data_IF_298693648752
#
_entry.id   IF_298693648752
#
_cell.length_a   1.000
_cell.length_b   1.000
_cell.length_c   1.000
_cell.angle_alpha   90.00
_cell.angle_beta   90.00
_cell.angle_gamma   90.00
#
_symmetry.space_group_name_H-M   'P 1'
#
loop_
_entity.id
_entity.type
_entity.pdbx_description
1 polymer ?
#
# COMPACT_ATOMS: atom_id res chain seq x y z
N UNK A 1 28.17 63.12 -13.86
CA UNK A 1 27.58 61.74 -14.37
C UNK A 1 27.24 61.10 -13.22
N UNK A 2 25.95 61.19 -12.28
CA UNK A 2 25.97 60.42 -10.93
C UNK A 2 26.60 59.14 -11.58
N UNK A 3 27.14 58.37 -10.84
CA UNK A 3 27.50 57.21 -10.73
C UNK A 3 25.78 56.01 -10.31
N UNK A 4 25.99 54.78 -10.96
CA UNK A 4 24.60 54.06 -11.14
C UNK A 4 24.96 54.02 -9.62
N UNK A 5 24.10 53.94 -8.57
CA UNK A 5 24.03 52.91 -7.20
C UNK A 5 24.10 51.71 -7.58
N UNK A 6 25.64 51.23 -6.96
CA UNK A 6 25.93 49.88 -6.70
C UNK A 6 24.64 48.98 -6.82
N UNK A 7 23.71 48.19 -7.60
CA UNK A 7 22.70 47.35 -6.99
C UNK A 7 23.52 46.03 -6.63
N UNK A 8 23.36 46.22 -4.80
CA UNK A 8 23.34 45.15 -4.13
C UNK A 8 22.68 44.12 -4.27
N UNK A 9 23.17 43.01 -4.98
CA UNK A 9 22.28 41.77 -5.51
C UNK A 9 22.64 41.33 -3.57
N UNK A 10 21.28 41.24 -3.13
CA UNK A 10 21.36 40.59 -1.86
C UNK A 10 20.90 39.14 -1.98
N UNK A 11 22.16 38.39 -1.99
CA UNK A 11 21.47 36.90 -2.03
C UNK A 11 19.88 36.63 -1.56
N UNK A 12 18.94 36.12 -1.96
CA UNK A 12 17.96 35.71 -2.22
C UNK A 12 18.36 35.02 -0.33
N UNK A 13 17.55 34.70 0.78
CA UNK A 13 17.50 34.83 1.92
C UNK A 13 17.13 32.99 1.33
N UNK A 14 18.25 32.47 1.97
CA UNK A 14 18.23 30.80 2.07
C UNK A 14 16.93 30.87 2.68
N UNK A 15 15.78 29.80 1.96
CA UNK A 15 15.00 29.45 2.46
C UNK A 15 16.05 28.12 3.36
N UNK A 16 16.41 28.63 4.47
CA UNK A 16 16.39 27.62 5.66
C UNK A 16 14.70 26.96 5.89
N UNK A 17 14.28 26.10 5.61
CA UNK A 17 13.43 25.09 5.76
C UNK A 17 14.08 24.32 6.97
N UNK A 18 14.25 25.16 8.41
CA UNK A 18 14.41 24.31 9.13
C UNK A 18 13.24 22.72 9.06
N UNK A 19 14.04 21.88 8.40
CA UNK A 19 13.52 20.78 8.63
C UNK A 19 13.48 20.31 10.38
N UNK A 20 12.55 20.99 10.88
CA UNK A 20 12.17 19.75 11.76
C UNK A 20 12.74 18.44 11.68
N UNK A 21 13.18 17.58 12.18
CA UNK A 21 13.67 15.96 11.24
C UNK A 21 12.33 15.51 11.54
N UNK A 22 11.24 15.38 10.65
CA UNK A 22 10.08 14.79 10.64
C UNK A 22 10.63 13.59 9.72
N UNK A 23 10.67 12.57 10.52
CA UNK A 23 11.91 11.17 9.68
C UNK A 23 10.26 11.18 8.58
N UNK A 24 11.14 11.08 7.28
CA UNK A 24 10.72 11.52 5.90
C UNK A 24 9.75 10.02 5.97
N UNK A 25 8.81 9.73 5.66
CA UNK A 25 7.91 8.64 5.79
C UNK A 25 8.78 7.69 5.01
N UNK A 26 9.06 6.61 4.87
CA UNK A 26 9.60 5.76 4.41
C UNK A 26 8.86 4.54 3.52
N UNK A 27 9.20 3.91 3.21
CA UNK A 27 8.63 2.93 1.80
C UNK A 27 8.59 1.62 2.59
N UNK A 28 7.28 0.86 2.53
CA UNK A 28 7.19 -0.39 2.36
C UNK A 28 6.44 -1.22 0.94
N UNK A 29 6.59 -2.59 0.52
CA UNK A 29 5.76 -2.87 -0.52
C UNK A 29 4.93 -3.72 -0.21
N UNK A 30 3.66 -3.69 -0.88
CA UNK A 30 2.81 -5.14 -1.41
C UNK A 30 3.38 -5.86 -2.37
N UNK A 31 2.87 -6.56 -2.39
CA UNK A 31 3.15 -7.55 -4.09
C UNK A 31 1.49 -8.82 -4.00
N UNK A 32 1.22 -8.82 -4.80
CA UNK A 32 -0.34 -9.30 -4.99
C UNK A 32 0.13 -10.25 -6.08
N UNK A 33 -0.17 -11.99 -5.29
CA UNK A 33 0.23 -13.20 -6.18
C UNK A 33 -1.54 -13.37 -6.34
N UNK A 34 -2.64 -13.63 -7.40
CA UNK A 34 -3.46 -14.34 -7.87
C UNK A 34 -3.36 -15.77 -8.20
N UNK A 35 -3.98 -16.31 -7.94
CA UNK A 35 -3.81 -18.14 -8.25
C UNK A 35 -5.01 -19.04 -7.85
N UNK A 36 -5.77 -19.73 -9.11
CA UNK A 36 -7.08 -20.25 -9.19
C UNK A 36 -6.85 -22.01 -9.17
N UNK A 37 -8.12 -22.75 -9.27
CA UNK A 37 -8.14 -24.28 -9.35
C UNK A 37 -6.74 -24.91 -8.40
N UNK A 38 -6.94 -24.56 -7.01
CA UNK A 38 -6.15 -25.15 -5.57
C UNK A 38 -4.46 -24.43 -6.14
N UNK A 39 -4.33 -23.28 -6.55
CA UNK A 39 -2.99 -23.26 -6.73
C UNK A 39 -2.36 -23.36 -7.87
N UNK A 40 -2.93 -24.26 -8.80
CA UNK A 40 -2.07 -24.66 -10.05
C UNK A 40 -1.79 -24.06 -11.06
N UNK A 41 -3.27 -22.86 -10.76
CA UNK A 41 -2.57 -21.89 -11.85
C UNK A 41 -2.82 -20.00 -11.94
N UNK A 42 -1.82 -19.77 -12.15
CA UNK A 42 -1.65 -17.33 -12.14
C UNK A 42 -3.02 -17.63 -13.08
N UNK A 43 -3.67 -16.59 -12.13
CA UNK A 43 -4.75 -15.85 -12.84
C UNK A 43 -4.05 -14.51 -13.18
N UNK A 44 -4.18 -14.08 -14.40
CA UNK A 44 -3.91 -12.95 -14.99
C UNK A 44 -5.46 -11.85 -15.01
N UNK A 45 -5.09 -10.58 -14.96
CA UNK A 45 -6.47 -9.51 -15.22
C UNK A 45 -7.22 -9.53 -13.68
N UNK A 46 -6.97 -9.75 -13.05
CA UNK A 46 -7.20 -9.67 -11.19
C UNK A 46 -7.29 -8.20 -11.04
N UNK A 47 -8.11 -7.26 -10.27
CA UNK A 47 -8.21 -5.81 -10.37
C UNK A 47 -8.08 -5.54 -8.62
N UNK A 48 -6.68 -5.06 -8.67
CA UNK A 48 -6.18 -5.13 -6.89
C UNK A 48 -6.31 -3.83 -6.59
N UNK A 49 -6.95 -3.82 -5.47
CA UNK A 49 -7.26 -2.27 -4.58
C UNK A 49 -6.31 -2.39 -3.18
N UNK A 50 -5.64 -1.36 -3.10
CA UNK A 50 -5.14 -0.98 -2.24
C UNK A 50 -5.76 0.24 -1.12
N UNK A 51 -6.13 -0.07 -0.02
CA UNK A 51 -6.88 1.07 0.49
C UNK A 51 -6.01 1.07 1.86
N UNK A 52 -6.77 2.58 2.66
CA UNK A 52 -6.33 2.85 3.58
C UNK A 52 -7.29 3.61 4.46
N UNK A 53 -7.57 3.37 5.64
CA UNK A 53 -8.46 4.10 6.48
C UNK A 53 -9.33 3.77 7.21
N UNK A 54 -10.33 4.10 7.91
CA UNK A 54 -11.89 4.18 8.91
C UNK A 54 -12.54 3.68 8.16
N UNK A 55 -13.12 2.52 8.76
CA UNK A 55 -14.92 2.34 8.15
C UNK A 55 -15.48 4.04 7.41
N UNK A 56 -15.18 4.91 8.09
CA UNK A 56 -16.07 6.32 7.79
C UNK A 56 -14.91 7.17 6.65
N UNK A 57 -13.86 6.77 6.52
CA UNK A 57 -12.99 7.44 5.83
C UNK A 57 -11.70 6.68 5.22
N UNK A 58 -12.68 5.84 4.08
CA UNK A 58 -11.40 4.59 3.21
C UNK A 58 -10.78 5.98 1.96
N UNK A 59 -9.32 5.84 1.78
CA UNK A 59 -8.67 6.50 0.70
C UNK A 59 -7.91 5.21 0.05
N UNK A 60 -7.90 5.24 -1.34
CA UNK A 60 -7.57 5.14 -2.25
C UNK A 60 -6.40 5.00 -2.14
N UNK A 61 -5.45 4.16 -2.06
CA UNK A 61 -3.70 4.17 -1.91
C UNK A 61 -3.25 3.69 -3.61
N UNK A 62 -3.99 3.00 -3.95
CA UNK A 62 -2.98 2.24 -5.38
C UNK A 62 -4.27 1.35 -5.74
N UNK A 63 -4.18 1.17 -6.88
CA UNK A 63 -4.40 0.23 -8.19
C UNK A 63 -3.78 -0.71 -8.75
N UNK A 64 -4.08 -1.76 -9.11
CA UNK A 64 -2.89 -2.64 -9.95
C UNK A 64 -3.83 -3.35 -10.78
N UNK A 65 -3.36 -4.51 -11.77
CA UNK A 65 -3.87 -5.58 -12.43
C UNK A 65 -2.80 -6.51 -12.21
N UNK A 66 -3.34 -7.76 -11.92
CA UNK A 66 -2.27 -8.96 -12.11
C UNK A 66 -1.85 -9.44 -13.25
N UNK A 67 -0.22 -9.83 -13.97
CA UNK A 67 0.14 -9.84 -14.92
C UNK A 67 -0.33 -11.31 -15.68
N UNK A 68 0.43 -12.22 -16.30
CA UNK A 68 0.01 -13.46 -16.72
C UNK A 68 0.78 -14.42 -16.06
N UNK A 69 1.70 -14.28 -14.85
CA UNK A 69 1.97 -14.83 -13.89
C UNK A 69 1.33 -14.75 -12.55
N UNK A 70 -0.07 -14.08 -12.65
CA UNK A 70 -0.73 -13.84 -11.73
C UNK A 70 -0.37 -12.65 -10.73
N UNK A 71 0.75 -11.95 -10.81
CA UNK A 71 1.54 -10.88 -9.67
C UNK A 71 1.23 -9.63 -10.08
N UNK A 72 1.25 -9.14 -9.49
CA UNK A 72 1.44 -7.60 -9.26
C UNK A 72 2.89 -6.88 -8.97
N UNK A 73 3.42 -6.07 -9.71
CA UNK A 73 4.63 -5.02 -9.42
C UNK A 73 4.67 -5.09 -7.72
N UNK A 74 5.50 -4.82 -7.30
CA UNK A 74 5.58 -4.23 -6.39
C UNK A 74 4.66 -3.12 -6.10
N UNK A 75 3.72 -2.62 -4.82
CA UNK A 75 3.02 -1.72 -4.64
C UNK A 75 3.92 -0.74 -3.56
N UNK A 76 4.27 0.37 -4.32
CA UNK A 76 5.07 1.42 -2.81
C UNK A 76 3.98 2.01 -2.20
N UNK A 77 4.02 2.03 -0.50
CA UNK A 77 2.94 2.49 0.36
C UNK A 77 4.14 3.32 1.21
N UNK A 78 3.15 4.23 2.03
CA UNK A 78 4.04 5.26 2.56
C UNK A 78 3.98 4.18 3.85
N UNK A 79 4.78 4.19 4.80
CA UNK A 79 4.96 3.50 6.29
C UNK A 79 5.99 4.14 7.07
N UNK A 80 5.62 3.97 8.19
CA UNK A 80 7.13 4.72 9.14
C UNK A 80 8.16 4.46 9.01
N UNK A 81 9.19 5.02 9.38
CA UNK A 81 10.50 4.70 9.20
C UNK A 81 11.20 3.63 10.08
N UNK A 82 12.08 3.09 9.68
CA UNK A 82 12.88 1.77 10.71
C UNK A 82 12.93 2.05 11.85
N UNK A 83 13.75 3.45 12.17
CA UNK A 83 14.23 4.20 13.16
C UNK A 83 13.00 3.85 14.45
N UNK A 84 11.77 4.59 13.76
CA UNK A 84 10.56 4.21 14.64
C UNK A 84 10.51 2.89 15.48
N UNK A 85 11.28 2.11 14.94
CA UNK A 85 11.15 0.57 15.83
C UNK A 85 12.02 0.47 16.99
N UNK A 86 13.28 1.49 17.00
CA UNK A 86 14.46 1.68 17.88
C UNK A 86 13.79 2.46 18.91
N UNK A 87 12.85 2.86 19.27
CA UNK A 87 12.34 3.85 19.87
C UNK A 87 11.42 3.14 20.73
N UNK A 88 11.86 3.02 22.22
CA UNK A 88 10.86 2.55 23.12
C UNK A 88 9.18 3.42 23.36
N UNK A 89 8.53 4.13 22.85
CA UNK A 89 7.79 4.83 22.92
C UNK A 89 6.56 4.01 22.20
N UNK A 90 5.80 3.14 22.88
CA UNK A 90 5.01 2.20 23.17
C UNK A 90 3.77 2.70 22.17
N UNK A 91 3.49 3.75 21.68
CA UNK A 91 2.36 4.62 20.88
C UNK A 91 2.21 4.48 19.55
N UNK A 92 3.61 4.25 19.23
CA UNK A 92 3.79 4.14 17.84
C UNK A 92 4.48 2.73 17.02
N UNK A 93 3.47 2.34 16.19
CA UNK A 93 3.85 1.46 15.77
C UNK A 93 5.01 1.58 15.05
N UNK A 94 5.62 0.70 14.24
CA UNK A 94 6.98 0.60 13.37
C UNK A 94 6.45 0.44 12.00
N UNK A 95 5.23 0.19 11.67
CA UNK A 95 4.41 -0.18 10.29
C UNK A 95 3.31 0.20 10.23
N UNK A 96 2.65 0.29 9.17
CA UNK A 96 1.02 0.94 8.65
C UNK A 96 0.96 -0.32 8.30
N UNK A 97 -1.05 -0.54 8.10
CA UNK A 97 -1.92 -1.67 7.80
C UNK A 97 -2.45 -0.68 6.56
N UNK A 98 -2.72 -1.91 5.69
CA UNK A 98 -3.63 -1.23 4.09
C UNK A 98 -4.70 -2.78 4.00
N UNK A 99 -6.05 -2.59 3.56
CA UNK A 99 -6.92 -3.18 3.27
C UNK A 99 -6.52 -3.54 1.83
N UNK A 100 -6.40 -4.89 1.32
CA UNK A 100 -6.04 -4.84 0.12
C UNK A 100 -6.94 -5.95 -0.34
N UNK A 101 -7.88 -5.44 -1.47
CA UNK A 101 -9.00 -6.09 -2.30
C UNK A 101 -9.03 -6.67 -3.64
N UNK A 102 -9.08 -7.51 -4.10
CA UNK A 102 -9.19 -8.24 -5.13
C UNK A 102 -10.64 -8.73 -6.24
N UNK A 103 -10.35 -8.62 -7.15
CA UNK A 103 -11.46 -8.95 -8.19
C UNK A 103 -11.04 -9.32 -9.32
N UNK A 104 -11.90 -10.54 -9.82
CA UNK A 104 -11.85 -10.98 -11.24
C UNK A 104 -13.49 -11.45 -12.06
N UNK A 105 -13.83 -10.51 -12.84
CA UNK A 105 -15.08 -11.10 -13.19
C UNK A 105 -15.17 -12.69 -13.11
N UNK A 106 -16.34 -13.09 -12.43
CA UNK A 106 -16.61 -14.65 -12.41
C UNK A 106 -16.07 -15.18 -11.62
N UNK A 107 -15.42 -14.54 -10.15
CA UNK A 107 -14.90 -15.09 -9.07
C UNK A 107 -15.38 -14.21 -7.84
N UNK A 108 -15.32 -15.02 -6.73
CA UNK A 108 -16.01 -14.09 -5.44
C UNK A 108 -14.78 -12.65 -5.07
N UNK A 109 -15.30 -12.32 -4.77
CA UNK A 109 -14.26 -10.83 -4.50
C UNK A 109 -13.97 -11.09 -2.68
N UNK A 110 -12.43 -10.49 -2.66
CA UNK A 110 -12.24 -11.20 -1.68
C UNK A 110 -11.06 -10.11 -1.04
N UNK A 111 -10.88 -9.86 0.32
CA UNK A 111 -10.31 -8.66 1.11
C UNK A 111 -9.32 -9.37 2.29
N UNK A 112 -8.24 -8.83 2.00
CA UNK A 112 -6.98 -8.79 2.76
C UNK A 112 -7.27 -7.60 3.74
N UNK A 113 -7.94 -7.26 5.69
CA UNK A 113 -8.01 -6.59 5.83
C UNK A 113 -6.51 -6.37 7.07
N UNK A 114 -6.00 -5.17 6.97
CA UNK A 114 -5.34 -5.10 7.70
C UNK A 114 -3.97 -5.86 7.60
N UNK A 115 -3.20 -5.43 6.20
CA UNK A 115 -2.18 -6.27 6.14
C UNK A 115 -1.15 -5.53 6.53
N UNK A 116 0.10 -5.71 7.69
CA UNK A 116 1.31 -4.95 7.85
C UNK A 116 2.22 -5.04 6.93
N UNK A 117 2.89 -3.62 6.65
CA UNK A 117 4.06 -3.49 5.79
C UNK A 117 4.89 -2.72 6.56
N UNK A 118 6.30 -3.21 6.64
CA UNK A 118 7.32 -2.32 7.35
C UNK A 118 8.32 -1.70 5.95
N UNK A 119 8.98 -0.71 6.62
CA UNK A 119 9.97 0.08 5.83
C UNK A 119 10.62 -0.96 5.56
N UNK A 120 11.14 -1.09 4.08
CA UNK A 120 12.28 -1.77 3.14
C UNK A 120 11.40 -2.93 2.56
N UNK A 121 10.58 -3.37 3.33
CA UNK A 121 10.19 -4.82 3.02
C UNK A 121 8.84 -4.58 2.52
N UNK A 122 8.87 -6.12 1.76
CA UNK A 122 7.53 -6.36 0.50
C UNK A 122 6.70 -7.96 1.40
N UNK A 123 5.30 -7.04 1.73
CA UNK A 123 4.48 -7.86 2.06
C UNK A 123 3.55 -9.01 0.81
N UNK A 124 3.64 -10.07 1.24
CA UNK A 124 3.50 -10.79 0.27
C UNK A 124 1.83 -11.57 0.14
N UNK A 125 0.93 -10.84 -0.43
CA UNK A 125 -0.18 -11.39 -0.52
C UNK A 125 -0.90 -12.43 -1.40
N UNK A 126 -1.21 -13.74 -1.14
CA UNK A 126 -1.55 -14.62 -2.39
C UNK A 126 -2.78 -14.84 -1.82
N UNK A 127 -4.03 -14.52 -2.55
CA UNK A 127 -5.14 -14.94 -3.06
C UNK A 127 -5.78 -15.98 -4.18
N UNK A 128 -6.08 -17.15 -3.64
CA UNK A 128 -7.12 -18.36 -4.18
C UNK A 128 -8.24 -17.75 -4.08
N UNK A 129 -7.96 -17.63 -5.85
CA UNK A 129 -9.49 -17.48 -6.80
C UNK A 129 -10.60 -18.23 -6.40
N UNK A 130 -11.85 -18.16 -6.20
CA UNK A 130 -12.82 -18.48 -6.28
C UNK A 130 -13.56 -18.41 -7.37
N UNK A 131 -13.96 -19.25 -8.07
CA UNK A 131 -15.03 -19.02 -9.54
C UNK A 131 -16.39 -19.53 -8.90
N UNK A 132 -17.30 -18.01 -9.38
CA UNK A 132 -18.85 -17.87 -8.94
C UNK A 132 -19.05 -19.61 -9.35
N UNK A 133 -20.72 -19.97 -8.77
CA UNK A 133 -21.01 -20.87 -9.50
C UNK A 133 -21.88 -20.19 -11.07
N UNK A 134 -21.82 -21.10 -11.96
CA UNK A 134 -21.96 -20.67 -13.19
C UNK A 134 -23.68 -20.17 -13.27
N UNK A 135 -24.63 -20.24 -12.70
CA UNK A 135 -25.70 -19.58 -12.27
C UNK A 135 -25.67 -18.62 -11.66
N UNK A 136 -24.57 -18.03 -10.80
CA UNK A 136 -23.97 -16.72 -10.42
C UNK A 136 -23.45 -15.45 -11.27
N UNK A 137 -24.21 -14.57 -11.56
CA UNK A 137 -23.32 -13.40 -12.34
C UNK A 137 -22.71 -12.58 -11.48
N UNK A 138 -22.73 -12.42 -10.29
CA UNK A 138 -22.63 -11.84 -9.57
C UNK A 138 -21.82 -12.09 -8.12
N UNK A 139 -20.91 -11.82 -7.45
CA UNK A 139 -20.51 -12.48 -6.31
C UNK A 139 -21.39 -11.91 -5.24
N UNK A 140 -22.05 -13.36 -4.57
CA UNK A 140 -23.30 -12.98 -3.56
C UNK A 140 -22.71 -11.94 -2.10
N UNK A 141 -21.15 -12.77 -1.82
CA UNK A 141 -20.75 -11.90 -0.85
C UNK A 141 -19.20 -11.85 -1.03
N UNK A 142 -18.57 -11.37 -0.37
CA UNK A 142 -16.90 -10.67 -0.07
C UNK A 142 -16.52 -11.59 1.01
N UNK A 143 -15.51 -12.22 0.61
CA UNK A 143 -14.50 -12.85 1.65
C UNK A 143 -13.41 -12.12 2.24
N UNK A 144 -13.64 -12.25 3.25
CA UNK A 144 -12.48 -11.15 4.41
C UNK A 144 -12.02 -12.10 4.74
N UNK A 145 -10.45 -11.69 4.98
CA UNK A 145 -9.56 -12.20 5.86
C UNK A 145 -9.07 -11.18 6.62
N UNK A 146 -8.96 -11.19 8.10
CA UNK A 146 -8.32 -10.64 9.10
C UNK A 146 -7.02 -11.09 9.18
N UNK A 147 -5.58 -10.26 9.14
CA UNK A 147 -4.71 -9.85 9.37
C UNK A 147 -4.49 -9.98 11.13
N UNK A 148 -3.68 -10.07 12.15
CA UNK A 148 -3.89 -10.23 13.10
C UNK A 148 -1.92 -9.50 13.41
N UNK A 149 -2.22 -8.63 14.68
CA UNK A 149 -0.99 -7.90 14.83
C UNK A 149 0.01 -8.64 14.56
N UNK A 150 1.45 -7.92 13.99
CA UNK A 150 2.91 -8.89 14.49
C UNK A 150 2.74 -8.91 15.61
N UNK A 151 3.53 -9.75 15.96
CA UNK A 151 4.43 -10.43 17.34
C UNK A 151 5.31 -9.88 17.32
N UNK A 152 5.97 -8.91 17.55
CA UNK A 152 6.83 -7.71 17.48
C UNK A 152 8.01 -8.06 18.86
#
# INVERSE_FOLDING_TARGET
MPEPLPTETVPPPKLEVEETPQEQPAIGWIQVITRCAGNARALAGVSVLVTNGTEEQVHLEHTAVTNESGETGKIPLPVPAASLSLNSDETRKPYSTYDVSVYAYGFYRQVSEAVPVFAGKTSRQIFHMIPLPSYLQEPPKTIVYQNTEPNL
#
